data_IF_047250727056
#
_entry.id   IF_047250727056
#
_cell.length_a   1.000
_cell.length_b   1.000
_cell.length_c   1.000
_cell.angle_alpha   90.00
_cell.angle_beta   90.00
_cell.angle_gamma   90.00
#
_symmetry.space_group_name_H-M   'P 1'
#
loop_
_entity.id
_entity.type
_entity.pdbx_description
1 polymer ?
#
# COMPACT_ATOMS: atom_id res chain seq x y z
N UNK A 1 4.87 -17.57 22.23
CA UNK A 1 5.52 -17.74 20.30
C UNK A 1 4.47 -17.36 19.82
N UNK A 2 3.00 -17.97 19.77
CA UNK A 2 1.34 -17.40 18.74
C UNK A 2 1.30 -16.60 19.09
N UNK A 3 1.21 -15.68 20.60
CA UNK A 3 0.72 -14.21 20.81
C UNK A 3 1.58 -12.93 19.79
N UNK A 4 3.09 -13.15 19.46
CA UNK A 4 3.58 -12.55 18.61
C UNK A 4 3.44 -12.53 17.04
N UNK A 5 2.99 -13.62 16.88
CA UNK A 5 3.17 -13.85 15.64
C UNK A 5 1.57 -12.93 15.07
N UNK A 6 0.37 -13.66 15.90
CA UNK A 6 -1.07 -12.83 15.58
C UNK A 6 -0.90 -11.40 15.94
N UNK A 7 0.03 -10.67 16.55
CA UNK A 7 0.15 -9.13 16.23
C UNK A 7 1.04 -8.67 15.83
N UNK A 8 1.89 -9.27 14.98
CA UNK A 8 2.72 -8.81 13.74
C UNK A 8 2.07 -8.99 12.12
N UNK A 9 1.09 -10.05 12.26
CA UNK A 9 -0.33 -10.14 11.12
C UNK A 9 -1.20 -9.23 11.08
N UNK A 10 -1.72 -9.12 12.21
CA UNK A 10 -2.57 -7.71 12.66
C UNK A 10 -1.88 -6.20 11.91
N UNK A 11 -0.18 -6.33 12.52
CA UNK A 11 0.42 -4.83 11.67
C UNK A 11 0.57 -4.88 10.29
N UNK A 12 0.43 -6.31 9.60
CA UNK A 12 0.76 -6.36 8.16
C UNK A 12 -0.30 -6.02 7.52
N UNK A 13 -1.31 -6.46 8.19
CA UNK A 13 -2.81 -6.45 7.34
C UNK A 13 -3.30 -4.89 7.30
N UNK A 14 -3.20 -4.31 8.21
CA UNK A 14 -3.32 -3.18 8.79
C UNK A 14 -2.15 -1.98 7.66
N UNK A 15 -1.33 -2.30 8.00
CA UNK A 15 0.01 -1.30 7.14
C UNK A 15 -0.33 -1.51 5.70
N UNK A 16 -0.04 -2.31 5.40
CA UNK A 16 -0.48 -2.63 3.63
C UNK A 16 -1.52 -2.48 3.14
N UNK A 17 -2.68 -2.54 4.00
CA UNK A 17 -4.40 -2.33 3.57
C UNK A 17 -4.16 -0.55 3.52
N UNK A 18 -3.67 0.16 4.36
CA UNK A 18 -3.22 1.57 4.17
C UNK A 18 -2.70 1.86 3.25
N UNK A 19 -1.21 1.48 3.08
CA UNK A 19 -0.64 1.84 2.36
C UNK A 19 -1.36 1.69 0.38
N UNK A 20 -2.41 0.30 0.20
CA UNK A 20 -2.73 -0.60 -0.68
C UNK A 20 -4.21 1.26 -0.76
N UNK A 21 -4.63 1.53 -0.11
CA UNK A 21 -5.92 2.69 -0.26
C UNK A 21 -4.79 4.13 -0.21
N UNK A 22 -3.95 4.40 0.42
CA UNK A 22 -3.03 5.69 -0.06
C UNK A 22 -2.47 5.35 -1.56
N UNK A 23 -1.92 4.65 -2.26
CA UNK A 23 -1.70 4.57 -3.49
C UNK A 23 -2.60 4.64 -4.50
N UNK A 24 -4.34 3.99 -4.33
CA UNK A 24 -5.54 3.96 -4.87
C UNK A 24 -5.85 5.62 -5.08
N UNK A 25 -5.26 6.55 -3.55
CA UNK A 25 -5.80 7.89 -3.52
C UNK A 25 -4.78 8.78 -4.15
N UNK A 26 -3.57 7.97 -4.20
CA UNK A 26 -2.26 9.02 -4.72
C UNK A 26 -2.13 8.80 -6.92
N UNK A 27 -2.82 7.38 -7.32
CA UNK A 27 -3.35 7.09 -8.90
C UNK A 27 -4.50 8.13 -8.74
N UNK A 28 -5.91 8.34 -7.79
CA UNK A 28 -7.21 8.92 -8.84
C UNK A 28 -6.70 10.37 -8.28
N UNK A 29 -5.87 10.96 -7.74
CA UNK A 29 -5.76 12.47 -7.39
C UNK A 29 -4.18 12.44 -8.82
N UNK A 30 -3.42 11.79 -8.93
CA UNK A 30 -2.67 12.28 -10.08
C UNK A 30 -3.31 12.17 -11.42
N UNK A 31 -4.86 11.67 -11.89
CA UNK A 31 -4.88 11.54 -13.10
C UNK A 31 -5.64 12.88 -13.62
N UNK A 32 -5.92 13.63 -13.12
CA UNK A 32 -6.91 14.90 -13.00
C UNK A 32 -5.40 16.14 -13.26
N UNK A 33 -4.15 15.78 -13.00
CA UNK A 33 -3.41 16.81 -12.93
C UNK A 33 -2.28 16.29 -13.86
N UNK A 34 -2.56 17.27 -14.97
CA UNK A 34 -2.06 17.65 -16.49
C UNK A 34 -0.70 18.08 -16.73
N UNK A 35 0.08 18.01 -15.34
CA UNK A 35 1.72 18.26 -15.12
C UNK A 35 2.52 17.17 -15.58
N UNK A 36 3.50 17.32 -16.57
CA UNK A 36 4.11 15.81 -16.67
C UNK A 36 5.17 15.76 -15.70
N UNK A 37 5.68 16.98 -14.94
CA UNK A 37 6.45 16.11 -13.32
C UNK A 37 5.71 15.68 -12.16
N UNK A 38 4.53 16.24 -11.74
CA UNK A 38 3.74 16.20 -10.92
C UNK A 38 2.47 14.79 -11.01
N UNK A 39 2.08 14.81 -11.75
CA UNK A 39 0.83 14.03 -12.17
C UNK A 39 1.47 12.57 -12.17
N UNK A 40 2.32 12.55 -13.11
CA UNK A 40 3.32 10.81 -13.51
C UNK A 40 4.05 10.73 -12.10
N UNK A 41 4.72 11.63 -11.00
CA UNK A 41 4.96 11.10 -10.45
C UNK A 41 3.94 10.22 -8.87
N UNK A 42 2.64 11.26 -8.62
CA UNK A 42 1.66 10.54 -7.98
C UNK A 42 1.34 9.72 -8.52
N UNK A 43 1.30 9.38 -9.65
CA UNK A 43 0.65 7.72 -10.54
C UNK A 43 1.80 7.00 -10.32
N UNK A 44 2.98 7.39 -10.15
CA UNK A 44 3.82 6.20 -10.53
C UNK A 44 4.25 5.61 -8.83
N UNK A 45 4.28 7.02 -7.84
CA UNK A 45 4.55 6.40 -6.59
C UNK A 45 2.93 5.64 -5.88
N UNK A 46 2.35 5.94 -6.03
CA UNK A 46 0.97 5.12 -5.75
C UNK A 46 0.94 3.75 -6.68
N UNK A 47 1.51 3.20 -7.87
CA UNK A 47 1.58 2.02 -8.37
C UNK A 47 2.94 1.20 -7.18
N UNK A 48 3.36 1.48 -6.85
CA UNK A 48 4.28 1.21 -6.14
C UNK A 48 3.83 1.37 -4.82
N UNK A 49 3.14 1.92 -4.08
CA UNK A 49 2.63 1.82 -2.66
C UNK A 49 1.24 0.87 -2.51
N UNK A 50 0.50 0.65 -3.86
CA UNK A 50 -0.29 -0.68 -4.07
C UNK A 50 0.18 -1.84 -4.20
N UNK A 51 1.49 -1.89 -4.88
CA UNK A 51 1.86 -3.21 -5.13
C UNK A 51 2.87 -3.54 -3.66
N UNK A 52 3.56 -2.74 -3.23
CA UNK A 52 3.81 -2.92 -1.74
C UNK A 52 2.88 -2.85 -0.69
N UNK A 53 1.88 -2.26 -0.52
CA UNK A 53 0.92 -2.78 0.32
C UNK A 53 0.23 -4.39 0.27
N UNK A 54 0.28 -4.66 -0.84
CA UNK A 54 -0.36 -5.73 -1.71
C UNK A 54 0.49 -6.98 -0.93
N UNK A 55 1.86 -6.70 -1.40
CA UNK A 55 2.77 -7.85 -0.68
C UNK A 55 2.70 -7.66 0.46
N UNK A 56 2.98 -6.94 1.58
CA UNK A 56 2.92 -6.98 3.02
C UNK A 56 1.33 -7.84 3.45
N UNK A 57 0.64 -7.10 3.06
CA UNK A 57 -0.95 -7.99 3.49
C UNK A 57 -0.43 -9.06 2.94
N UNK A 58 0.04 -9.73 1.65
CA UNK A 58 0.05 -11.32 1.25
C UNK A 58 1.42 -11.92 2.40
N UNK A 59 2.74 -10.68 2.81
CA UNK A 59 3.34 -11.30 4.29
C UNK A 59 2.51 -11.57 5.42
N UNK A 60 1.40 -10.81 5.56
CA UNK A 60 0.50 -10.78 7.08
C UNK A 60 0.03 -12.14 7.01
N UNK A 61 -0.62 -13.04 5.54
CA UNK A 61 -1.09 -13.91 5.29
C UNK A 61 -0.11 -15.52 5.29
N UNK A 62 0.75 -14.95 5.39
CA UNK A 62 1.82 -16.30 5.30
C UNK A 62 2.35 -16.18 6.95
N UNK A 63 2.52 -15.26 7.43
CA UNK A 63 2.60 -15.15 9.66
C UNK A 63 1.50 -15.10 10.54
N UNK A 64 0.41 -15.42 9.53
CA UNK A 64 -0.90 -15.91 10.87
C UNK A 64 -0.60 -17.12 11.01
#
# INVERSE_FOLDING_TARGET
>A
MQRIETNMSILLFGAGGLAFLAGIAMIAYGVPINEFSFGNTLITSGTIAIIGGLLTVGLGAVVT
#
